data_IF_112494259034
#
_entry.id   IF_112494259034
#
_cell.length_a   1.000
_cell.length_b   1.000
_cell.length_c   1.000
_cell.angle_alpha   90.00
_cell.angle_beta   90.00
_cell.angle_gamma   90.00
#
_symmetry.space_group_name_H-M   'P 1'
#
loop_
_entity.id
_entity.type
_entity.pdbx_description
1 polymer ?
#
# COMPACT_ATOMS: atom_id res chain seq x y z
N UNK A 1 22.28 -21.25 -23.94
CA UNK A 1 21.37 -21.49 -23.07
C UNK A 1 21.88 -21.36 -21.61
N UNK A 2 22.46 -20.27 -21.07
CA UNK A 2 22.92 -19.62 -20.32
C UNK A 2 21.66 -20.13 -18.85
N UNK A 3 22.59 -21.13 -18.26
CA UNK A 3 22.27 -21.71 -16.60
C UNK A 3 22.69 -20.51 -15.77
N UNK A 4 21.92 -19.51 -15.48
CA UNK A 4 22.32 -18.88 -14.33
C UNK A 4 22.01 -19.58 -13.32
N UNK A 5 23.27 -19.68 -12.76
CA UNK A 5 23.48 -20.41 -11.11
C UNK A 5 22.33 -19.62 -9.94
N UNK A 6 21.22 -20.63 -9.89
CA UNK A 6 20.12 -20.45 -8.63
C UNK A 6 20.74 -20.54 -7.70
N UNK A 7 21.78 -19.46 -7.29
CA UNK A 7 22.61 -20.41 -6.16
C UNK A 7 21.97 -19.56 -4.61
N UNK A 8 20.78 -18.59 -4.65
CA UNK A 8 19.90 -17.83 -3.75
C UNK A 8 18.88 -18.40 -3.75
N UNK A 9 18.36 -19.47 -3.06
CA UNK A 9 17.38 -19.70 -2.86
C UNK A 9 16.71 -19.27 -1.33
N UNK A 10 15.82 -19.10 -1.59
CA UNK A 10 15.19 -17.59 -0.36
C UNK A 10 14.76 -18.55 0.90
N UNK A 11 15.45 -18.16 1.78
CA UNK A 11 15.40 -19.28 3.08
C UNK A 11 13.43 -19.04 2.93
N UNK A 12 13.25 -20.94 3.15
CA UNK A 12 11.84 -21.04 3.33
C UNK A 12 11.30 -20.68 4.24
N UNK A 13 11.81 -20.60 5.76
CA UNK A 13 11.22 -20.31 7.10
C UNK A 13 10.90 -18.63 7.16
N UNK A 14 12.04 -17.95 6.63
CA UNK A 14 11.98 -16.87 6.53
C UNK A 14 10.65 -15.73 5.69
N UNK A 15 10.67 -16.68 4.27
CA UNK A 15 9.68 -16.60 3.36
C UNK A 15 8.67 -16.66 3.41
N UNK A 16 8.47 -18.01 4.59
CA UNK A 16 6.99 -18.21 4.90
C UNK A 16 6.07 -17.70 5.74
N UNK A 17 7.52 -17.22 7.10
CA UNK A 17 6.99 -16.23 7.85
C UNK A 17 6.58 -14.42 7.50
N UNK A 18 7.35 -13.93 6.62
CA UNK A 18 6.85 -12.92 5.76
C UNK A 18 5.85 -13.34 5.31
N UNK A 19 5.54 -14.09 4.03
CA UNK A 19 4.10 -14.45 3.84
C UNK A 19 2.46 -14.84 4.59
N UNK A 20 2.81 -15.29 5.40
CA UNK A 20 1.77 -15.58 6.20
C UNK A 20 1.46 -14.06 7.38
N UNK A 21 2.58 -12.86 7.61
CA UNK A 21 2.27 -12.08 8.36
C UNK A 21 1.94 -10.87 7.26
N UNK A 22 2.46 -10.96 5.73
CA UNK A 22 2.09 -9.72 5.29
C UNK A 22 0.07 -10.11 5.11
N UNK A 23 -0.23 -11.25 5.00
CA UNK A 23 -1.35 -11.83 4.32
C UNK A 23 -2.07 -11.21 5.37
N UNK A 24 -2.04 -11.63 6.99
CA UNK A 24 -2.80 -11.01 7.98
C UNK A 24 -2.89 -9.57 8.10
N UNK A 25 -1.81 -8.86 8.02
CA UNK A 25 -1.99 -7.48 7.60
C UNK A 25 -2.45 -6.84 7.08
N UNK A 26 -2.60 -7.17 5.78
CA UNK A 26 -3.25 -7.33 4.63
C UNK A 26 -4.80 -7.27 4.27
N UNK A 27 -5.15 -8.12 5.14
CA UNK A 27 -6.78 -8.26 5.76
C UNK A 27 -7.37 -7.33 7.02
N UNK A 28 -6.36 -7.00 8.06
CA UNK A 28 -6.35 -5.90 8.66
C UNK A 28 -6.66 -4.69 8.09
N UNK A 29 -6.21 -4.81 7.26
CA UNK A 29 -5.71 -3.11 6.51
C UNK A 29 -7.29 -2.76 5.83
N UNK A 30 -7.68 -4.57 5.03
CA UNK A 30 -9.02 -4.32 4.00
C UNK A 30 -10.07 -3.90 4.63
N UNK A 31 -9.97 -4.81 5.92
CA UNK A 31 -11.10 -4.33 6.98
C UNK A 31 -11.63 -3.07 7.57
N UNK A 32 -10.30 -2.39 8.24
CA UNK A 32 -10.00 -1.25 8.51
C UNK A 32 -10.62 0.19 7.61
N UNK A 33 -10.55 -0.27 5.87
CA UNK A 33 -10.58 0.70 4.55
C UNK A 33 -11.75 0.26 4.65
N UNK A 34 -12.51 -0.67 4.60
CA UNK A 34 -13.86 -0.56 4.58
C UNK A 34 -14.99 -0.10 5.42
N UNK A 35 -14.10 0.54 7.04
CA UNK A 35 -14.90 0.99 7.78
C UNK A 35 -15.06 2.14 7.90
N UNK A 36 -13.61 2.78 7.31
CA UNK A 36 -13.22 4.10 7.26
C UNK A 36 -13.98 4.43 5.55
N UNK A 37 -14.58 3.70 4.89
CA UNK A 37 -14.75 4.14 3.71
C UNK A 37 -16.61 4.66 4.01
N UNK A 38 -17.13 3.55 5.03
CA UNK A 38 -18.55 3.27 5.02
C UNK A 38 -18.67 4.70 6.21
N UNK A 39 -18.00 5.08 6.68
CA UNK A 39 -17.81 6.23 7.69
C UNK A 39 -17.01 7.31 7.91
N UNK A 40 -16.42 8.40 6.75
CA UNK A 40 -15.19 9.09 6.55
C UNK A 40 -15.29 9.91 7.49
N UNK A 41 -16.01 10.51 8.48
CA UNK A 41 -16.28 11.47 9.87
C UNK A 41 -15.58 10.84 11.16
N UNK A 42 -15.17 9.39 10.74
CA UNK A 42 -14.38 8.69 12.08
C UNK A 42 -13.18 8.64 11.58
N UNK A 43 -12.24 9.83 12.66
CA UNK A 43 -10.67 10.13 12.99
C UNK A 43 -10.03 8.79 12.77
N UNK A 44 -10.28 8.01 13.87
CA UNK A 44 -10.31 6.66 14.60
C UNK A 44 -10.25 5.82 13.68
N UNK A 45 -10.83 6.00 12.74
CA UNK A 45 -10.86 4.52 11.56
C UNK A 45 -9.57 5.17 10.61
N UNK A 46 -9.58 6.48 10.45
CA UNK A 46 -8.15 6.64 9.11
C UNK A 46 -6.93 6.40 10.31
N UNK A 47 -6.97 6.16 11.31
CA UNK A 47 -5.63 6.37 12.27
C UNK A 47 -5.65 4.71 12.29
N UNK A 48 -6.71 4.05 11.92
CA UNK A 48 -6.11 2.64 11.79
C UNK A 48 -5.79 1.59 10.50
N UNK A 49 -6.61 2.41 9.47
CA UNK A 49 -5.98 1.89 8.27
C UNK A 49 -4.26 3.06 7.88
N UNK A 50 -3.96 4.26 8.38
CA UNK A 50 -2.68 4.08 8.29
C UNK A 50 -1.96 3.25 9.00
N UNK A 51 -1.91 3.42 10.15
CA UNK A 51 -1.62 2.03 10.84
C UNK A 51 -1.11 0.71 10.41
N UNK A 52 -2.09 -0.16 9.64
CA UNK A 52 -2.43 -1.20 8.80
C UNK A 52 -1.45 -1.01 7.91
N UNK A 53 -2.17 0.30 6.93
CA UNK A 53 -1.10 0.60 5.61
C UNK A 53 0.21 0.41 5.75
N UNK A 54 0.85 1.14 7.28
CA UNK A 54 2.25 1.31 7.42
C UNK A 54 2.68 -0.39 7.39
N UNK A 55 2.03 -1.32 8.10
CA UNK A 55 2.46 -2.78 8.47
C UNK A 55 2.43 -3.28 7.22
N UNK A 56 1.79 -3.20 6.07
CA UNK A 56 1.37 -4.10 4.62
C UNK A 56 3.11 -3.33 4.43
N UNK A 57 2.87 -1.85 3.66
CA UNK A 57 4.49 -1.52 3.42
C UNK A 57 5.49 -2.18 3.66
N UNK A 58 5.79 -2.52 5.18
CA UNK A 58 7.00 -2.64 5.66
C UNK A 58 7.18 -3.96 4.90
N UNK A 59 5.91 -5.08 5.48
CA UNK A 59 5.84 -6.45 5.58
C UNK A 59 6.42 -6.43 3.94
N UNK A 60 6.19 -5.99 2.53
CA UNK A 60 6.44 -6.30 1.25
C UNK A 60 7.75 -5.65 0.97
N UNK A 61 8.11 -4.31 1.88
CA UNK A 61 9.54 -4.07 1.88
C UNK A 61 10.42 -4.86 1.90
N UNK A 62 10.18 -6.03 3.44
CA UNK A 62 10.57 -7.07 4.10
C UNK A 62 11.22 -7.98 2.73
N UNK A 63 10.09 -8.45 2.46
CA UNK A 63 9.97 -10.00 1.36
C UNK A 63 10.76 -9.27 0.64
N UNK A 64 11.06 -7.88 -0.11
CA UNK A 64 11.91 -7.47 -1.23
C UNK A 64 13.19 -7.36 -1.14
N UNK A 65 13.50 -7.90 0.08
CA UNK A 65 15.10 -7.84 0.53
C UNK A 65 15.46 -9.29 0.83
N UNK A 66 14.72 -10.36 0.86
CA UNK A 66 14.73 -11.52 0.54
C UNK A 66 15.87 -12.38 -0.27
N UNK A 67 16.56 -12.86 -0.57
CA UNK A 67 17.29 -13.63 -1.13
C UNK A 67 16.63 -14.30 -2.47
N UNK A 68 17.22 -14.58 -3.54
CA UNK A 68 16.39 -15.37 -4.61
C UNK A 68 15.02 -15.43 -5.63
N UNK A 69 14.27 -14.03 -4.85
CA UNK A 69 13.32 -13.61 -5.53
C UNK A 69 13.52 -12.93 -6.87
N UNK A 70 12.56 -13.47 -8.07
CA UNK A 70 13.11 -13.17 -9.68
C UNK A 70 12.54 -11.43 -9.54
N UNK A 71 13.95 -10.92 -10.06
CA UNK A 71 14.16 -9.18 -10.34
C UNK A 71 12.42 -8.49 -10.44
N UNK A 72 11.72 -9.27 -11.27
CA UNK A 72 10.52 -8.81 -11.40
C UNK A 72 9.09 -8.62 -10.31
N UNK A 73 9.51 -9.51 -9.60
CA UNK A 73 9.18 -9.77 -7.88
C UNK A 73 9.45 -9.35 -7.15
N UNK A 74 10.73 -8.76 -7.07
CA UNK A 74 11.68 -7.60 -6.40
C UNK A 74 10.72 -6.31 -7.05
N UNK A 75 10.35 -5.65 -7.71
CA UNK A 75 10.22 -4.93 -8.39
C UNK A 75 8.86 -4.46 -7.91
N UNK A 76 8.23 -5.20 -8.53
CA UNK A 76 6.51 -5.46 -7.82
C UNK A 76 6.55 -5.02 -6.13
N UNK A 77 7.11 -5.96 -6.04
CA UNK A 77 7.28 -5.61 -3.68
C UNK A 77 7.62 -3.97 -3.44
N UNK A 78 8.85 -3.69 -4.42
CA UNK A 78 9.01 -2.30 -4.02
C UNK A 78 7.98 -1.31 -4.53
N UNK A 79 7.19 -1.38 -5.43
CA UNK A 79 6.17 -0.89 -5.76
C UNK A 79 5.05 -0.66 -5.05
N UNK A 80 4.91 -1.74 -5.02
CA UNK A 80 3.76 -2.35 -3.69
C UNK A 80 3.92 -1.79 -2.49
N UNK A 81 5.04 -1.76 -1.99
CA UNK A 81 5.28 -0.80 -0.66
C UNK A 81 5.34 0.22 -0.46
N UNK A 82 5.98 1.23 -1.85
CA UNK A 82 6.02 2.80 -1.42
C UNK A 82 4.36 2.84 -2.20
N UNK A 83 3.36 2.73 -3.02
CA UNK A 83 2.10 2.91 -2.67
C UNK A 83 1.28 2.41 -1.52
N UNK A 84 1.51 1.75 -0.68
CA UNK A 84 1.09 1.22 0.60
C UNK A 84 1.44 2.68 1.58
N UNK A 85 2.80 2.70 1.63
CA UNK A 85 3.33 4.03 2.29
C UNK A 85 2.64 5.14 1.55
N UNK A 86 2.34 5.42 0.73
CA UNK A 86 1.56 7.05 0.15
C UNK A 86 0.49 6.57 0.75
N UNK A 87 -0.60 5.28 0.92
CA UNK A 87 -1.38 5.15 1.09
C UNK A 87 -1.66 5.78 2.86
N UNK A 88 -0.47 5.34 3.25
CA UNK A 88 -0.57 5.00 4.51
C UNK A 88 -0.37 6.96 5.84
N UNK A 89 0.50 7.13 4.83
CA UNK A 89 0.16 8.97 4.40
C UNK A 89 -0.75 9.41 4.32
N UNK A 90 -1.42 9.37 3.36
CA UNK A 90 -2.72 9.86 3.38
C UNK A 90 -3.77 9.74 4.53
N UNK A 91 -4.01 8.67 4.88
CA UNK A 91 -4.98 8.08 5.84
C UNK A 91 -4.61 9.11 6.91
N UNK A 92 -3.15 8.79 7.24
CA UNK A 92 -2.53 9.95 8.03
C UNK A 92 -3.09 11.04 8.64
N UNK A 93 -3.00 12.05 6.85
CA UNK A 93 -2.98 13.26 7.00
C UNK A 93 -4.78 13.49 7.46
N UNK A 94 -5.78 12.33 6.98
CA UNK A 94 -7.16 12.49 7.23
C UNK A 94 -7.43 12.10 9.03
N UNK A 95 -6.08 11.64 9.69
CA UNK A 95 -6.77 11.54 10.85
C UNK A 95 -5.97 12.14 12.07
N UNK A 96 -5.96 13.22 10.93
CA UNK A 96 -5.00 14.75 11.55
C UNK A 96 -3.75 14.68 12.47
N UNK A 97 -2.87 13.36 12.14
CA UNK A 97 -1.96 13.22 12.59
C UNK A 97 -0.66 14.09 11.97
N UNK A 98 -0.05 14.85 12.66
CA UNK A 98 0.73 15.40 12.60
C UNK A 98 2.19 15.57 11.38
N UNK A 99 2.25 15.26 9.85
CA UNK A 99 3.29 15.25 9.24
C UNK A 99 4.61 15.46 10.13
N UNK A 100 5.16 14.10 9.88
CA UNK A 100 6.63 14.15 10.19
C UNK A 100 7.31 14.87 9.53
N UNK A 101 7.74 15.94 10.13
CA UNK A 101 9.01 16.66 9.10
C UNK A 101 9.98 16.47 9.45
N UNK A 102 10.21 15.48 8.47
CA UNK A 102 11.54 15.00 8.56
C UNK A 102 11.44 14.15 7.05
N UNK A 103 11.45 15.26 5.90
CA UNK A 103 12.19 14.67 5.03
C UNK A 103 11.89 16.02 3.80
N UNK A 104 12.00 17.29 4.62
CA UNK A 104 12.19 18.48 3.50
C UNK A 104 13.69 18.59 3.26
N UNK A 105 14.77 18.04 3.73
CA UNK A 105 16.21 17.84 3.22
C UNK A 105 16.17 16.82 2.63
N UNK A 106 15.35 15.93 1.88
CA UNK A 106 15.45 14.75 0.69
C UNK A 106 15.07 15.51 -0.84
N UNK A 107 14.20 16.78 -0.86
CA UNK A 107 13.45 16.72 -1.49
C UNK A 107 15.13 18.35 -2.39
N UNK A 108 15.58 18.20 -2.19
CA UNK A 108 16.64 19.13 -2.05
C UNK A 108 17.94 18.62 -3.60
N UNK A 109 17.49 17.00 -4.04
CA UNK A 109 18.72 16.60 -4.39
C UNK A 109 17.55 15.98 -5.31
N UNK A 110 17.01 16.23 -6.17
CA UNK A 110 16.88 15.75 -7.53
C UNK A 110 15.59 14.72 -7.77
N UNK A 111 14.57 14.79 -7.79
CA UNK A 111 13.61 14.06 -8.60
C UNK A 111 12.03 15.62 -8.57
N UNK A 112 11.90 15.91 -9.80
CA UNK A 112 10.83 16.69 -10.40
C UNK A 112 9.89 15.73 -9.54
N UNK A 113 8.95 16.39 -8.57
CA UNK A 113 7.79 16.07 -8.08
C UNK A 113 6.53 16.22 -9.45
N UNK A 114 5.86 15.24 -10.22
CA UNK A 114 4.74 15.23 -10.91
C UNK A 114 3.53 15.57 -10.34
N UNK A 115 2.95 16.84 -10.20
CA UNK A 115 1.76 17.13 -9.60
C UNK A 115 0.55 16.10 -9.48
N UNK A 116 0.38 15.54 -8.88
CA UNK A 116 -0.79 14.65 -9.01
C UNK A 116 -1.86 15.12 -9.05
N UNK A 117 -2.49 15.69 -10.25
CA UNK A 117 -3.66 16.47 -10.18
C UNK A 117 -4.57 15.53 -9.51
N UNK A 118 -5.08 16.02 -8.42
CA UNK A 118 -6.18 15.45 -7.43
C UNK A 118 -7.30 14.89 -8.67
N UNK A 119 -7.10 13.56 -8.53
CA UNK A 119 -8.83 12.80 -9.54
C UNK A 119 -9.63 12.90 -8.17
N UNK A 120 -10.31 13.92 -8.34
CA UNK A 120 -11.69 14.25 -8.04
C UNK A 120 -12.48 12.82 -8.39
N UNK A 121 -13.07 11.79 -7.71
CA UNK A 121 -13.77 10.96 -7.91
C UNK A 121 -15.20 11.43 -8.31
N UNK A 122 -15.30 11.40 -9.38
CA UNK A 122 -17.12 11.94 -9.87
C UNK A 122 -18.12 10.58 -9.53
N UNK A 123 -19.21 10.91 -8.74
CA UNK A 123 -19.93 10.18 -8.61
C UNK A 123 -20.60 9.69 -9.92
N UNK A 124 -20.40 8.09 -10.09
CA UNK A 124 -20.89 8.21 -11.31
C UNK A 124 -22.46 8.57 -11.15
N UNK A 125 -23.03 8.75 -12.18
CA UNK A 125 -24.60 8.91 -12.37
C UNK A 125 -25.30 7.61 -12.24
N UNK A 126 -25.93 7.78 -11.46
CA UNK A 126 -27.03 6.48 -11.08
C UNK A 126 -27.49 6.29 -12.41
N UNK A 127 -27.73 5.02 -12.82
CA UNK A 127 -28.46 5.17 -14.41
C UNK A 127 -29.99 4.46 -13.55
N UNK A 128 -31.06 4.99 -14.03
CA UNK A 128 -32.60 4.42 -13.36
C UNK A 128 -32.55 3.24 -14.22
N UNK A 129 -32.80 2.62 -13.06
CA UNK A 129 -33.23 0.91 -13.83
C UNK A 129 -34.26 0.71 -14.51
N UNK A 130 -34.47 0.72 -16.09
CA UNK A 130 -35.23 0.84 -16.40
C UNK A 130 -36.63 -0.38 -16.24
N UNK A 131 -37.50 -0.53 -15.78
CA UNK A 131 -38.29 -1.48 -15.64
C UNK A 131 -38.94 -1.71 -16.62
N UNK A 132 -38.86 -3.43 -16.41
CA UNK A 132 -39.46 -4.42 -17.80
C UNK A 132 -40.90 -3.97 -16.86
N UNK A 133 -41.94 -3.87 -18.69
CA UNK A 133 -42.75 -3.99 -18.19
C UNK A 133 -43.31 -5.48 -18.50
N UNK A 134 -44.62 -6.02 -17.65
CA UNK A 134 -45.00 -7.42 -18.01
C UNK A 134 -45.90 -7.48 -19.41
#
# INVERSE_FOLDING_TARGET
>A
MLKVATGNEPDPAVYSRLNDEWQIAYAAYHMAYREAVADPSRWDLAEKVSFAARRVARLWHELSTVPGLEWWALAALAAASEAMSDAAQEWAILAGQPIAEGSAEQTATGLRAVPVQGRRLHPAPIRPRRGRGA
#
